data_IF_201498805877
#
_entry.id   IF_201498805877
#
_cell.length_a   1.000
_cell.length_b   1.000
_cell.length_c   1.000
_cell.angle_alpha   90.00
_cell.angle_beta   90.00
_cell.angle_gamma   90.00
#
_symmetry.space_group_name_H-M   'P 1'
#
loop_
_entity.id
_entity.type
_entity.pdbx_description
1 polymer ?
#
# COMPACT_ATOMS: atom_id res chain seq x y z
N UNK A 1 -11.66 18.18 -4.16
CA UNK A 1 -10.53 17.19 -4.24
C UNK A 1 -10.23 16.31 -2.75
N UNK A 2 -10.30 16.70 -1.88
CA UNK A 2 -9.86 16.29 -0.62
C UNK A 2 -11.17 14.89 -0.18
N UNK A 3 -12.24 14.68 -0.52
CA UNK A 3 -12.89 13.67 -0.22
C UNK A 3 -12.75 12.44 -1.23
N UNK A 4 -12.64 13.16 -2.23
CA UNK A 4 -11.61 12.10 -3.63
C UNK A 4 -11.17 11.28 -3.14
N UNK A 5 -9.47 12.37 -2.44
CA UNK A 5 -8.49 12.06 -1.78
C UNK A 5 -8.88 10.76 -0.55
N UNK A 6 -9.36 11.14 0.37
CA UNK A 6 -9.58 10.20 1.31
C UNK A 6 -10.23 8.69 0.77
N UNK A 7 -11.84 8.73 -0.24
CA UNK A 7 -12.05 8.24 -0.39
C UNK A 7 -10.65 6.59 -1.53
N UNK A 8 -10.53 7.40 -2.82
CA UNK A 8 -9.62 6.65 -2.79
C UNK A 8 -8.87 6.21 -2.32
N UNK A 9 -7.75 6.61 -1.44
CA UNK A 9 -7.08 6.14 -0.59
C UNK A 9 -7.53 4.95 0.19
N UNK A 10 -8.87 5.24 0.82
CA UNK A 10 -9.32 3.65 1.78
C UNK A 10 -8.96 2.75 0.32
N UNK A 11 -10.12 2.60 -0.36
CA UNK A 11 -10.72 1.98 -1.42
C UNK A 11 -9.17 1.25 -2.19
N UNK A 12 -8.02 2.27 -2.26
CA UNK A 12 -6.95 1.75 -2.84
C UNK A 12 -6.27 1.26 -1.66
N UNK A 13 -6.10 1.33 -0.70
CA UNK A 13 -5.55 0.57 0.63
C UNK A 13 -6.37 -0.51 0.92
N UNK A 14 -7.63 -0.87 1.06
CA UNK A 14 -8.21 -2.04 0.79
C UNK A 14 -7.97 -2.99 -0.30
N UNK A 15 -7.91 -2.42 -1.87
CA UNK A 15 -7.54 -3.13 -2.84
C UNK A 15 -6.08 -3.72 -2.29
N UNK A 16 -5.05 -2.80 -2.05
CA UNK A 16 -3.60 -3.27 -1.59
C UNK A 16 -3.32 -4.09 -0.74
N UNK A 17 -4.43 -4.42 0.06
CA UNK A 17 -4.16 -5.60 1.02
C UNK A 17 -4.54 -6.43 -0.03
N UNK A 18 -5.58 -7.04 -0.73
CA UNK A 18 -5.81 -8.09 -2.06
C UNK A 18 -4.44 -8.46 -2.40
N UNK A 19 -3.93 -7.85 -2.35
CA UNK A 19 -2.49 -8.18 -3.42
C UNK A 19 -2.27 -9.89 -3.24
N UNK A 20 -1.67 -10.38 -4.23
CA UNK A 20 -0.90 -11.79 -3.80
C UNK A 20 0.19 -11.69 -2.76
N UNK A 21 0.98 -10.45 -3.11
CA UNK A 21 2.06 -10.07 -2.28
C UNK A 21 2.38 -9.97 -0.98
N UNK A 22 0.97 -9.43 -0.46
CA UNK A 22 0.51 -8.70 0.77
C UNK A 22 0.40 -10.06 1.21
N UNK A 23 -0.91 -10.73 0.49
CA UNK A 23 -1.18 -12.10 1.33
C UNK A 23 -0.45 -13.00 1.75
N UNK A 24 0.83 -13.17 1.12
CA UNK A 24 2.01 -14.35 0.82
C UNK A 24 2.22 -13.54 2.59
N UNK A 25 2.88 -12.25 2.60
CA UNK A 25 3.77 -11.71 4.02
C UNK A 25 2.85 -11.73 5.25
N UNK A 26 1.26 -11.20 5.03
CA UNK A 26 0.53 -11.56 6.59
C UNK A 26 0.00 -12.77 6.21
N UNK A 27 0.15 -13.83 5.94
CA UNK A 27 -0.30 -15.48 5.97
C UNK A 27 0.87 -15.71 6.73
N UNK A 28 2.69 -15.59 6.17
CA UNK A 28 3.61 -16.35 7.02
C UNK A 28 4.16 -15.44 8.49
N UNK A 29 3.50 -14.03 8.25
CA UNK A 29 3.32 -13.03 9.63
C UNK A 29 2.26 -13.64 10.60
N UNK A 30 1.31 -14.00 10.57
CA UNK A 30 0.08 -14.53 11.28
C UNK A 30 0.47 -15.81 11.35
N UNK A 31 1.14 -16.80 10.89
CA UNK A 31 1.21 -18.16 10.98
C UNK A 31 2.66 -18.08 12.78
N UNK A 32 3.79 -17.12 12.10
CA UNK A 32 4.78 -16.64 13.18
C UNK A 32 3.67 -16.52 14.70
N UNK A 33 2.84 -15.12 14.40
CA UNK A 33 2.42 -14.71 15.77
C UNK A 33 1.65 -15.64 16.14
N UNK A 34 1.12 -16.65 15.73
CA UNK A 34 0.25 -17.67 16.56
C UNK A 34 1.05 -18.55 17.22
N UNK A 35 2.60 -18.56 17.41
CA UNK A 35 3.39 -18.93 18.12
C UNK A 35 3.93 -17.95 19.39
N UNK A 36 2.96 -16.78 19.54
CA UNK A 36 3.62 -16.10 20.86
C UNK A 36 2.44 -15.77 21.07
N UNK A 37 3.04 -15.07 22.35
CA UNK A 37 1.83 -14.96 23.79
C UNK A 37 1.03 -13.80 23.42
N UNK A 38 -0.20 -13.97 23.52
CA UNK A 38 -1.12 -12.81 23.36
C UNK A 38 -0.69 -10.89 23.26
N UNK A 39 -0.11 -10.87 24.03
CA UNK A 39 0.85 -9.86 24.62
C UNK A 39 1.76 -9.26 24.06
N UNK A 40 2.82 -9.79 23.24
CA UNK A 40 3.83 -9.98 22.24
C UNK A 40 2.51 -9.70 20.77
N UNK A 41 2.13 -10.89 20.37
CA UNK A 41 1.08 -10.84 19.17
C UNK A 41 0.92 -9.42 19.26
N UNK A 42 0.29 -8.64 19.98
CA UNK A 42 -0.93 -7.15 19.74
C UNK A 42 0.37 -6.48 19.59
N UNK A 43 1.79 -6.32 20.81
CA UNK A 43 2.62 -5.28 20.06
C UNK A 43 3.25 -5.32 18.67
N UNK A 44 3.70 -6.90 18.49
CA UNK A 44 3.82 -6.99 16.82
C UNK A 44 2.93 -6.54 15.91
N UNK A 45 2.18 -6.51 16.13
CA UNK A 45 0.94 -6.30 14.86
C UNK A 45 0.74 -4.36 15.10
N UNK A 46 1.08 -4.17 16.62
CA UNK A 46 0.47 -2.43 16.83
C UNK A 46 2.12 -1.53 15.82
N UNK A 47 3.24 -2.38 16.35
CA UNK A 47 4.39 -1.76 15.53
C UNK A 47 4.42 -1.72 14.12
N UNK A 48 3.88 -3.09 13.37
CA UNK A 48 3.67 -3.23 12.33
C UNK A 48 2.85 -1.84 11.10
N UNK A 49 2.00 -2.25 12.06
CA UNK A 49 0.58 -0.85 11.51
C UNK A 49 1.48 0.63 12.05
N UNK A 50 2.04 0.85 12.55
CA UNK A 50 2.35 2.24 13.29
C UNK A 50 4.04 2.29 12.69
N UNK A 51 4.51 1.46 11.89
CA UNK A 51 5.67 1.57 11.30
C UNK A 51 5.04 1.97 9.60
N UNK A 52 4.31 0.86 9.55
CA UNK A 52 3.82 1.33 8.10
C UNK A 52 2.73 2.75 8.17
N UNK A 53 2.49 3.02 9.04
CA UNK A 53 1.72 4.18 8.99
C UNK A 53 2.55 5.42 9.14
N UNK A 54 3.44 5.65 9.51
CA UNK A 54 4.29 6.74 10.16
C UNK A 54 5.10 7.12 8.42
N UNK A 55 5.48 5.53 7.98
CA UNK A 55 6.31 5.57 6.26
C UNK A 55 5.05 6.15 5.56
N UNK A 56 4.08 6.00 5.33
CA UNK A 56 3.04 5.97 4.44
C UNK A 56 2.98 7.81 4.44
N UNK A 57 2.41 8.19 5.76
CA UNK A 57 1.98 9.71 6.13
C UNK A 57 3.06 10.19 5.66
N UNK A 58 4.64 10.00 6.35
CA UNK A 58 5.89 10.90 5.48
C UNK A 58 5.86 10.85 4.26
N UNK A 59 5.63 9.37 3.44
CA UNK A 59 5.79 10.06 2.18
C UNK A 59 4.65 10.64 0.99
N UNK A 60 3.73 10.53 1.48
CA UNK A 60 2.21 11.55 1.01
C UNK A 60 2.03 12.70 1.86
N UNK A 61 3.00 13.29 3.22
CA UNK A 61 3.01 14.37 3.57
C UNK A 61 4.33 15.00 2.52
N UNK A 62 5.35 14.31 2.72
CA UNK A 62 6.59 14.60 1.64
C UNK A 62 6.16 15.03 0.33
N UNK A 63 4.93 14.26 -0.32
CA UNK A 63 4.50 14.50 -1.68
C UNK A 63 3.55 15.43 -2.01
N UNK A 64 2.88 16.10 -0.61
CA UNK A 64 2.15 17.21 -0.90
C UNK A 64 2.91 18.61 -0.49
N UNK A 65 3.72 18.06 0.05
CA UNK A 65 4.76 19.52 0.58
C UNK A 65 5.54 19.62 -0.90
N UNK A 66 5.72 19.17 -1.47
CA UNK A 66 6.96 19.30 -2.76
C UNK A 66 6.32 19.74 -3.85
N UNK A 67 4.82 19.40 -3.91
CA UNK A 67 3.59 20.11 -4.55
C UNK A 67 3.50 19.59 -6.25
N UNK A 68 2.83 19.77 -6.66
CA UNK A 68 3.09 19.34 -8.25
C UNK A 68 3.02 20.88 -9.24
N UNK A 69 2.79 22.17 -8.23
CA UNK A 69 2.89 23.39 -9.04
C UNK A 69 3.29 23.98 -9.79
N UNK A 70 4.15 23.15 -10.37
CA UNK A 70 5.22 23.20 -11.83
C UNK A 70 5.47 22.49 -12.84
N UNK A 71 4.93 21.16 -12.60
CA UNK A 71 4.36 19.79 -13.26
C UNK A 71 3.28 19.82 -14.36
N UNK A 72 3.55 20.13 -15.66
CA UNK A 72 2.40 20.34 -16.62
C UNK A 72 1.87 18.96 -16.67
N UNK A 73 0.30 18.87 -16.68
CA UNK A 73 -0.66 17.86 -15.94
C UNK A 73 0.11 16.53 -17.20
N UNK A 74 0.21 16.94 -18.65
CA UNK A 74 0.97 16.10 -19.63
C UNK A 74 1.93 14.90 -18.83
N UNK A 75 2.99 15.37 -18.38
CA UNK A 75 4.14 14.97 -17.53
C UNK A 75 3.75 14.15 -16.60
N UNK A 76 2.74 14.68 -15.51
CA UNK A 76 2.24 13.51 -14.45
C UNK A 76 1.34 12.38 -14.88
N UNK A 77 0.74 12.82 -15.74
CA UNK A 77 -0.18 11.87 -16.70
C UNK A 77 1.29 10.58 -17.03
N UNK A 78 1.71 11.25 -18.04
CA UNK A 78 3.11 10.40 -18.43
C UNK A 78 3.90 9.39 -17.64
N UNK A 79 4.27 10.07 -16.63
CA UNK A 79 4.91 8.94 -15.19
C UNK A 79 3.61 8.33 -15.02
N UNK A 80 2.81 8.81 -14.92
CA UNK A 80 1.39 7.44 -14.06
C UNK A 80 1.18 6.30 -14.88
N UNK A 81 1.53 7.22 -16.38
CA UNK A 81 1.40 6.32 -17.09
C UNK A 81 2.11 5.00 -17.68
N UNK A 82 3.30 5.47 -17.42
CA UNK A 82 4.61 4.71 -17.47
C UNK A 82 5.00 3.64 -16.50
N UNK A 83 4.45 4.19 -14.71
CA UNK A 83 4.62 3.17 -14.30
C UNK A 83 3.58 2.30 -14.29
N UNK A 84 2.22 2.51 -14.37
CA UNK A 84 1.33 1.66 -14.52
C UNK A 84 1.58 0.99 -15.31
N UNK A 85 2.44 1.24 -16.78
CA UNK A 85 2.61 0.04 -17.69
C UNK A 85 3.80 -0.70 -16.72
N UNK A 86 4.76 -0.50 -16.33
CA UNK A 86 5.85 -1.08 -15.81
C UNK A 86 5.01 -1.85 -14.49
N UNK A 87 4.42 -1.45 -14.06
CA UNK A 87 3.63 -2.72 -13.05
C UNK A 87 2.93 -3.97 -13.71
N UNK A 88 2.37 -3.43 -14.79
CA UNK A 88 1.39 -4.18 -15.79
C UNK A 88 2.24 -5.09 -16.33
N UNK A 89 3.48 -4.71 -16.97
CA UNK A 89 4.44 -5.59 -17.65
C UNK A 89 5.28 -6.33 -16.42
N UNK A 90 6.04 -5.58 -15.23
CA UNK A 90 6.42 -6.47 -14.64
C UNK A 90 5.70 -7.57 -13.59
N UNK A 91 3.85 -7.74 -14.04
CA UNK A 91 2.95 -8.29 -13.05
C UNK A 91 3.28 -9.44 -14.37
N UNK A 92 3.31 -9.11 -15.45
CA UNK A 92 3.30 -10.55 -16.76
C UNK A 92 4.41 -11.29 -16.56
N UNK A 93 5.55 -10.42 -16.78
CA UNK A 93 6.94 -10.82 -16.92
C UNK A 93 7.28 -11.07 -15.58
N UNK A 94 6.69 -12.58 -14.89
CA UNK A 94 7.10 -13.53 -13.56
C UNK A 94 8.33 -12.72 -12.68
N UNK A 95 8.92 -11.72 -12.87
CA UNK A 95 9.88 -11.61 -11.94
C UNK A 95 9.81 -11.32 -10.36
N UNK A 96 10.34 -12.02 -9.35
CA UNK A 96 10.04 -11.79 -8.19
C UNK A 96 10.51 -10.77 -7.65
N UNK A 97 9.82 -9.61 -8.04
CA UNK A 97 10.44 -8.10 -7.99
C UNK A 97 10.60 -8.43 -6.42
N UNK A 98 11.95 -7.41 -6.19
CA UNK A 98 12.35 -7.15 -5.20
C UNK A 98 11.54 -6.25 -3.49
N UNK A 99 11.07 -7.19 -2.61
CA UNK A 99 10.98 -6.47 -1.17
C UNK A 99 11.86 -5.11 -1.22
N UNK A 100 11.11 -4.08 -1.74
CA UNK A 100 12.04 -2.75 -0.92
C UNK A 100 12.15 -2.74 0.65
N UNK A 101 13.22 -2.84 0.63
CA UNK A 101 13.77 -2.68 2.40
C UNK A 101 14.51 -1.47 2.54
N UNK A 102 13.49 -0.34 2.54
CA UNK A 102 13.57 0.76 3.37
C UNK A 102 14.77 0.68 5.08
N UNK A 103 14.61 -0.22 5.26
CA UNK A 103 15.23 -0.83 7.02
C UNK A 103 16.54 -0.21 6.44
N UNK A 104 17.50 -0.75 5.25
CA UNK A 104 18.85 -0.86 4.87
C UNK A 104 19.10 0.40 5.01
N UNK A 105 18.31 1.83 4.74
CA UNK A 105 18.48 3.35 4.83
C UNK A 105 18.88 3.53 6.38
N UNK A 106 18.14 2.65 7.52
CA UNK A 106 18.82 2.66 8.73
C UNK A 106 19.84 2.20 9.50
N UNK A 107 20.85 2.69 9.94
CA UNK A 107 21.90 2.42 10.57
C UNK A 107 22.56 1.19 11.20
N UNK A 108 21.09 0.79 12.10
CA UNK A 108 20.65 0.22 13.35
C UNK A 108 19.13 -1.08 12.56
N UNK A 109 19.89 -1.38 11.43
CA UNK A 109 19.03 -2.63 11.22
C UNK A 109 19.13 -4.05 11.69
N UNK A 110 20.35 -4.49 12.47
CA UNK A 110 20.35 -5.02 12.93
C UNK A 110 19.77 -6.16 14.35
N UNK A 111 19.58 -4.95 14.94
CA UNK A 111 18.48 -5.18 16.07
C UNK A 111 17.04 -4.78 16.05
N UNK A 112 16.61 -4.51 15.00
CA UNK A 112 15.07 -4.51 14.95
C UNK A 112 14.28 -5.69 14.75
N UNK A 113 13.18 -5.83 15.33
CA UNK A 113 11.96 -6.71 15.22
C UNK A 113 11.74 -7.05 14.17
N UNK A 114 11.25 -8.21 13.52
CA UNK A 114 10.54 -8.82 12.69
C UNK A 114 9.21 -8.12 12.07
N UNK A 115 8.89 -7.20 13.33
CA UNK A 115 7.16 -6.74 12.68
C UNK A 115 8.14 -4.89 12.31
N UNK A 116 9.32 -4.71 12.76
CA UNK A 116 9.50 -3.32 12.50
C UNK A 116 10.23 -3.09 10.60
N UNK A 117 10.54 -4.28 10.76
CA UNK A 117 11.43 -4.34 9.07
C UNK A 117 10.11 -5.12 8.22
N UNK A 118 9.18 -5.94 8.23
CA UNK A 118 7.99 -5.76 7.54
C UNK A 118 7.04 -4.49 7.34
N UNK A 119 6.91 -3.63 8.43
CA UNK A 119 6.41 -2.42 8.17
C UNK A 119 7.09 -1.44 7.25
N UNK A 120 8.64 -1.86 7.23
CA UNK A 120 9.84 -0.69 6.25
C UNK A 120 9.73 -1.70 5.46
N UNK A 121 9.57 -2.42 5.16
CA UNK A 121 9.66 -3.44 3.91
C UNK A 121 8.16 -3.28 3.17
N UNK A 122 8.15 -1.58 2.34
CA UNK A 122 6.89 -1.57 0.93
C UNK A 122 6.85 -2.86 0.17
N UNK A 123 6.05 -3.77 0.10
CA UNK A 123 5.22 -4.90 -0.82
C UNK A 123 5.73 -4.15 -2.18
N UNK A 124 6.25 -4.31 -2.90
CA UNK A 124 6.75 -3.80 -4.51
C UNK A 124 5.22 -3.79 -5.11
N UNK A 125 4.30 -4.86 -5.00
CA UNK A 125 3.77 -4.96 -5.66
C UNK A 125 2.25 -4.07 -5.24
N UNK A 126 2.71 -3.05 -3.98
CA UNK A 126 1.57 -2.15 -3.59
C UNK A 126 2.23 -0.52 -4.37
N UNK A 127 3.09 -0.28 -4.72
CA UNK A 127 3.73 0.38 -5.41
C UNK A 127 3.28 1.34 -5.88
N UNK A 128 2.55 0.78 -7.00
CA UNK A 128 1.98 2.02 -7.95
C UNK A 128 0.65 2.14 -7.17
N UNK A 129 0.02 1.42 -6.17
CA UNK A 129 -1.35 2.27 -5.68
C UNK A 129 -0.72 3.37 -4.60
N UNK A 130 0.07 3.05 -4.23
CA UNK A 130 0.68 3.92 -2.87
C UNK A 130 1.18 5.49 -4.22
N UNK A 131 2.07 5.00 -5.21
CA UNK A 131 2.17 6.18 -6.38
C UNK A 131 1.28 6.86 -6.76
N UNK A 132 -0.04 6.66 -7.00
CA UNK A 132 -1.23 6.94 -7.17
C UNK A 132 -2.05 8.27 -6.04
N UNK A 133 -1.95 7.63 -4.72
CA UNK A 133 -2.19 8.26 -3.84
C UNK A 133 -0.98 9.48 -3.85
N UNK A 134 0.27 8.94 -3.92
CA UNK A 134 1.05 9.93 -3.77
C UNK A 134 1.02 11.25 -5.16
N UNK A 135 1.08 11.10 -5.49
CA UNK A 135 0.31 12.30 -6.62
C UNK A 135 -0.84 13.11 -6.38
N UNK A 136 -1.65 12.06 -6.18
CA UNK A 136 -3.26 12.77 -5.90
C UNK A 136 -2.86 13.57 -4.64
N UNK A 137 -2.08 13.35 -3.83
CA UNK A 137 -1.53 14.39 -2.47
C UNK A 137 -0.99 15.10 -3.01
N UNK A 138 -0.17 14.81 -3.89
CA UNK A 138 0.57 16.23 -4.45
C UNK A 138 0.20 17.42 -4.99
N UNK A 139 -0.90 16.91 -5.98
CA UNK A 139 -2.15 17.55 -6.60
C UNK A 139 -3.23 18.24 -5.18
N UNK A 140 -3.50 18.27 -4.21
CA UNK A 140 -3.95 18.68 -3.37
C UNK A 140 -3.54 19.66 -2.94
N UNK A 141 -1.93 19.51 -3.03
CA UNK A 141 -1.14 20.56 -2.06
C UNK A 141 -1.78 21.20 -0.61
N UNK A 142 -2.14 20.13 -0.07
CA UNK A 142 -3.02 20.38 1.40
C UNK A 142 -2.54 19.05 1.88
N UNK A 143 -1.01 19.06 2.65
CA UNK A 143 0.01 18.36 3.34
C UNK A 143 -1.21 17.54 4.72
N UNK A 144 -1.91 18.41 5.42
CA UNK A 144 -3.24 17.96 6.97
C UNK A 144 -3.66 16.89 5.76
N UNK A 145 -4.40 16.70 4.84
CA UNK A 145 -5.07 16.03 3.73
C UNK A 145 -4.29 14.76 3.70
N UNK A 146 -2.74 15.12 3.44
CA UNK A 146 -2.52 13.84 2.62
C UNK A 146 -1.66 12.96 4.01
N UNK A 147 -1.16 13.53 4.80
CA UNK A 147 -1.31 12.69 6.20
C UNK A 147 -2.34 11.75 6.65
N UNK A 148 -3.99 12.62 6.67
CA UNK A 148 -5.03 11.63 7.15
C UNK A 148 -5.02 10.48 5.91
N UNK A 149 -5.04 11.10 4.99
CA UNK A 149 -5.00 9.69 3.12
C UNK A 149 -3.94 8.37 4.16
N UNK A 150 -2.95 8.93 4.63
CA UNK A 150 -1.88 7.82 4.41
C UNK A 150 -2.16 7.75 6.02
N UNK A 151 -2.85 7.82 6.87
CA UNK A 151 -3.18 7.08 7.47
C UNK A 151 -4.25 5.91 7.68
N UNK A 152 -5.48 6.54 6.72
CA UNK A 152 -6.44 5.84 6.03
C UNK A 152 -6.18 4.58 5.32
N UNK A 153 -5.32 4.65 4.71
CA UNK A 153 -4.32 3.87 3.61
C UNK A 153 -3.82 2.75 4.88
N UNK A 154 -3.04 3.49 5.71
CA UNK A 154 -2.32 2.50 6.51
C UNK A 154 -3.48 1.71 7.52
N UNK A 155 -4.64 2.56 7.91
CA UNK A 155 -5.33 1.43 8.27
C UNK A 155 -6.20 0.20 7.51
N UNK A 156 -6.91 0.87 6.60
CA UNK A 156 -7.18 -0.07 5.67
C UNK A 156 -6.28 -1.03 5.28
N UNK A 157 -5.29 -0.45 4.67
CA UNK A 157 -4.56 -1.96 5.02
C UNK A 157 -3.87 -2.87 5.59
N UNK A 158 -4.28 -2.67 6.44
CA UNK A 158 -3.77 -2.90 8.32
C UNK A 158 -5.13 -4.23 8.67
N UNK A 159 -6.05 -3.73 8.76
CA UNK A 159 -7.73 -4.33 9.20
C UNK A 159 -7.80 -5.66 8.85
N UNK A 160 -7.41 -5.81 7.77
CA UNK A 160 -8.18 -7.26 7.66
C UNK A 160 -7.17 -8.23 7.95
N UNK A 161 -5.42 -7.43 8.60
CA UNK A 161 -4.23 -8.61 9.34
C UNK A 161 -4.57 -8.57 10.73
N UNK A 162 -5.43 -7.40 11.01
CA UNK A 162 -5.51 -7.71 13.08
C UNK A 162 -6.45 -8.46 12.85
N UNK A 163 -7.63 -8.64 11.72
CA UNK A 163 -8.78 -9.55 11.75
C UNK A 163 -8.00 -10.96 11.43
N UNK A 164 -7.40 -11.52 10.24
CA UNK A 164 -6.83 -12.35 10.34
C UNK A 164 -5.96 -13.16 11.16
N UNK A 165 -5.32 -11.80 12.36
CA UNK A 165 -5.03 -12.39 13.57
C UNK A 165 -5.86 -12.71 15.06
N UNK A 166 -6.75 -12.09 14.87
CA UNK A 166 -7.98 -12.07 15.61
C UNK A 166 -8.51 -14.06 15.77
N UNK A 167 -8.66 -14.10 14.31
CA UNK A 167 -9.00 -15.59 14.27
C UNK A 167 -8.27 -16.38 13.71
N UNK A 168 -8.85 -18.08 13.93
CA UNK A 168 -7.61 -18.85 13.53
C UNK A 168 -7.93 -19.07 11.53
N UNK A 169 -6.96 -18.91 10.52
CA UNK A 169 -6.69 -19.21 9.87
C UNK A 169 -7.64 -20.69 8.80
N UNK A 170 -9.10 -20.82 8.79
CA UNK A 170 -9.61 -21.87 8.28
C UNK A 170 -9.03 -22.21 7.13
N UNK A 171 -9.32 -23.47 6.50
CA UNK A 171 -9.28 -23.56 5.36
C UNK A 171 -10.59 -22.99 4.11
N UNK A 172 -11.66 -22.56 4.60
CA UNK A 172 -12.30 -21.26 3.88
C UNK A 172 -12.02 -19.72 4.01
N UNK A 173 -11.24 -19.75 4.60
CA UNK A 173 -11.09 -18.34 4.59
C UNK A 173 -9.82 -18.24 3.62
N UNK A 174 -9.00 -19.40 4.00
CA UNK A 174 -7.46 -19.49 2.86
C UNK A 174 -8.33 -19.36 1.48
N UNK A 175 -9.32 -20.37 1.26
CA UNK A 175 -10.24 -20.40 0.15
C UNK A 175 -10.96 -19.51 -0.73
N UNK A 176 -10.75 -18.52 0.38
CA UNK A 176 -11.70 -16.84 -0.04
C UNK A 176 -10.44 -15.98 -0.29
N UNK A 177 -9.33 -15.89 0.24
CA UNK A 177 -8.35 -14.99 0.59
C UNK A 177 -7.68 -15.69 -1.14
N UNK A 178 -7.73 -16.34 -1.36
CA UNK A 178 -6.97 -17.19 -3.00
C UNK A 178 -8.05 -17.11 -3.90
N UNK A 179 -9.08 -16.49 -3.91
CA UNK A 179 -10.03 -16.07 -4.96
C UNK A 179 -9.94 -14.69 -4.61
N UNK A 180 -9.83 -13.89 -3.63
CA UNK A 180 -9.51 -12.70 -3.52
C UNK A 180 -8.47 -12.03 -4.91
N UNK A 181 -7.33 -12.84 -4.43
CA UNK A 181 -5.94 -12.76 -4.64
C UNK A 181 -6.11 -13.03 -5.92
N UNK A 182 -6.96 -13.86 -6.90
CA UNK A 182 -6.54 -13.79 -8.07
C UNK A 182 -8.07 -12.73 -8.79
N UNK A 183 -8.75 -12.06 -8.39
CA UNK A 183 -10.06 -11.43 -8.54
C UNK A 183 -8.64 -9.62 -9.04
N UNK A 184 -8.22 -9.55 -7.58
CA UNK A 184 -7.73 -8.06 -7.18
C UNK A 184 -7.07 -7.44 -8.36
N UNK A 185 -6.29 -7.92 -8.97
CA UNK A 185 -5.49 -7.36 -9.51
C UNK A 185 -5.88 -7.04 -10.97
N UNK A 186 -7.16 -7.82 -10.96
CA UNK A 186 -8.43 -7.31 -12.25
C UNK A 186 -8.41 -6.14 -12.06
N UNK A 187 -9.36 -6.12 -10.88
CA UNK A 187 -9.72 -4.55 -10.15
C UNK A 187 -8.71 -3.55 -10.30
N UNK A 188 -7.86 -3.85 -9.85
CA UNK A 188 -6.89 -2.86 -9.57
C UNK A 188 -6.29 -2.22 -11.55
N UNK A 189 -6.31 -2.90 -11.90
CA UNK A 189 -5.97 -3.22 -13.38
C UNK A 189 -7.45 -2.05 -14.27
N UNK A 190 -8.18 -2.21 -13.89
CA UNK A 190 -9.48 -1.70 -14.26
C UNK A 190 -9.44 -0.48 -13.32
N UNK A 191 -9.01 -0.24 -12.09
CA UNK A 191 -9.06 1.02 -11.14
C UNK A 191 -8.05 1.66 -12.30
N UNK A 192 -6.78 1.47 -12.38
CA UNK A 192 -6.02 2.27 -12.79
C UNK A 192 -6.10 2.63 -14.31
N UNK A 193 -6.66 2.12 -14.93
CA UNK A 193 -7.01 2.28 -16.63
C UNK A 193 -8.39 3.61 -16.77
N UNK A 194 -8.87 3.26 -15.23
CA UNK A 194 -10.68 4.10 -15.21
C UNK A 194 -9.90 5.40 -14.48
N UNK A 195 -8.62 5.43 -13.52
CA UNK A 195 -8.28 6.73 -13.39
C UNK A 195 -7.69 7.43 -14.38
N UNK A 196 -6.62 6.85 -15.25
CA UNK A 196 -5.81 7.40 -16.45
C UNK A 196 -6.78 7.98 -17.46
N UNK A 197 -8.27 7.25 -17.54
CA UNK A 197 -9.09 7.94 -18.23
C UNK A 197 -9.77 9.19 -18.03
N UNK A 198 -9.96 8.94 -16.78
CA UNK A 198 -10.88 10.00 -16.04
C UNK A 198 -9.33 11.15 -15.78
N UNK A 199 -8.27 10.87 -15.59
CA UNK A 199 -7.35 12.35 -15.92
C UNK A 199 -7.33 12.88 -17.30
N UNK A 200 -7.64 11.85 -18.50
CA UNK A 200 -7.08 12.30 -19.53
C UNK A 200 -8.37 13.15 -19.63
N UNK A 201 -9.76 12.67 -19.74
CA UNK A 201 -10.82 13.31 -19.90
C UNK A 201 -11.14 14.51 -19.05
N UNK A 202 -10.84 14.61 -18.12
CA UNK A 202 -11.18 16.27 -16.94
C UNK A 202 -9.62 17.03 -16.93
N UNK A 203 -8.68 16.81 -17.27
CA UNK A 203 -7.78 17.84 -18.02
C UNK A 203 -7.36 18.30 -16.74
N UNK A 204 -6.82 17.96 -15.03
CA UNK A 204 -6.76 18.48 -14.04
C UNK A 204 -5.49 18.26 -13.91
#
# INVERSE_FOLDING_TARGET
MNSVLLITAAGLGFLAFFEPCTIATHTLFAVRLNHETMRRRWLALATLVLSRALLLMAIFGMAAWIGLDGISNFSAMAMLGVIGALYLISRKIYLPVPHIEFFHLIPSHARMSQALKLGLTLPACTLPLVLVVGIASALTNRPDMALLAGLIFAAMFSLPTLWDSSHKLDAAHRAFLGKAANLSPFITTLLLWSGALIILKTGV
#
